data_IF_742145707860
#
_entry.id   IF_742145707860
#
_cell.length_a   1.000
_cell.length_b   1.000
_cell.length_c   1.000
_cell.angle_alpha   90.00
_cell.angle_beta   90.00
_cell.angle_gamma   90.00
#
_symmetry.space_group_name_H-M   'P 1'
#
loop_
_entity.id
_entity.type
_entity.pdbx_description
1 polymer ?
#
# COMPACT_ATOMS: atom_id res chain seq x y z
N UNK A 1 26.39 27.34 60.67
CA UNK A 1 24.95 27.14 61.60
C UNK A 1 24.26 27.50 60.46
N UNK A 2 23.55 26.65 59.29
CA UNK A 2 22.92 26.78 57.98
C UNK A 2 21.32 26.83 58.85
N UNK A 3 20.81 28.47 58.25
CA UNK A 3 19.73 28.63 58.36
C UNK A 3 18.43 27.49 57.76
N UNK A 4 17.57 27.33 58.61
CA UNK A 4 16.91 26.03 58.03
C UNK A 4 15.26 26.90 57.18
N UNK A 5 15.43 27.96 56.87
CA UNK A 5 14.52 28.51 56.13
C UNK A 5 15.19 28.62 54.40
N UNK A 6 16.78 28.35 54.48
CA UNK A 6 17.15 28.51 53.07
C UNK A 6 17.29 27.08 52.52
N UNK A 7 17.22 25.82 53.41
CA UNK A 7 16.90 24.03 52.63
C UNK A 7 15.54 24.25 51.92
N UNK A 8 14.65 25.05 52.37
CA UNK A 8 13.16 24.65 52.00
C UNK A 8 12.76 25.35 50.53
N UNK A 9 13.43 26.54 50.69
CA UNK A 9 13.69 27.20 49.32
C UNK A 9 14.40 26.67 48.03
N UNK A 10 15.21 25.38 48.64
CA UNK A 10 16.26 25.30 47.40
C UNK A 10 15.45 23.81 47.24
N UNK A 11 14.50 23.19 47.75
CA UNK A 11 14.07 21.73 47.57
C UNK A 11 12.73 22.21 46.61
N UNK A 12 11.82 23.30 47.01
CA UNK A 12 11.04 24.00 46.48
C UNK A 12 11.47 24.16 44.40
N UNK A 13 12.54 24.63 44.51
CA UNK A 13 12.97 25.33 43.23
C UNK A 13 13.20 24.03 42.35
N UNK A 14 13.78 23.14 43.02
CA UNK A 14 14.03 21.59 42.21
C UNK A 14 12.80 21.02 41.75
N UNK A 15 12.11 21.02 42.69
CA UNK A 15 10.95 19.99 42.10
C UNK A 15 10.10 20.91 40.84
N UNK A 16 9.99 22.62 40.91
CA UNK A 16 9.58 22.79 39.56
C UNK A 16 10.10 22.65 38.47
N UNK A 17 11.60 22.58 38.23
CA UNK A 17 12.82 21.94 37.31
C UNK A 17 12.04 20.86 36.15
N UNK A 18 11.04 19.63 36.77
CA UNK A 18 10.81 18.82 36.43
C UNK A 18 9.26 18.51 35.75
N UNK A 19 8.43 19.61 35.88
CA UNK A 19 7.28 20.06 35.52
C UNK A 19 7.66 20.08 33.62
N UNK A 20 8.15 20.20 33.54
CA UNK A 20 8.07 21.67 32.01
C UNK A 20 9.10 19.96 31.01
N UNK A 21 8.28 18.98 30.96
CA UNK A 21 8.36 17.86 29.45
C UNK A 21 7.45 18.15 28.81
N UNK A 22 7.70 19.16 27.43
CA UNK A 22 6.63 19.90 26.83
C UNK A 22 6.62 18.43 25.86
N UNK A 23 6.30 17.62 26.13
CA UNK A 23 5.70 16.01 25.21
C UNK A 23 5.04 16.45 23.75
N UNK A 24 5.94 17.08 22.86
CA UNK A 24 5.17 17.92 21.80
C UNK A 24 4.79 16.53 21.25
N UNK A 25 3.76 16.05 20.88
CA UNK A 25 3.07 14.80 19.93
C UNK A 25 3.88 15.16 18.78
N UNK A 26 4.55 14.41 18.07
CA UNK A 26 5.22 14.01 16.92
C UNK A 26 4.81 13.76 15.80
N UNK A 27 3.92 14.46 14.58
CA UNK A 27 3.15 13.66 14.01
C UNK A 27 3.97 13.78 12.90
N UNK A 28 3.91 12.28 11.69
CA UNK A 28 4.61 11.94 11.18
C UNK A 28 4.01 12.46 9.47
N UNK A 29 4.61 13.35 8.41
CA UNK A 29 4.47 13.76 7.26
C UNK A 29 4.16 12.10 6.57
N UNK A 30 3.17 12.20 5.75
CA UNK A 30 2.86 10.85 5.02
C UNK A 30 2.60 11.39 3.63
N UNK A 31 3.08 10.91 2.58
CA UNK A 31 2.77 10.78 1.49
C UNK A 31 1.32 10.05 0.84
N UNK A 32 0.75 10.70 -0.07
CA UNK A 32 -0.78 10.00 0.20
C UNK A 32 -1.04 10.01 -1.57
N UNK A 33 -1.13 8.66 -2.17
CA UNK A 33 -1.50 8.73 -3.33
C UNK A 33 -2.66 9.84 -3.97
N UNK A 34 -2.68 10.02 -4.76
CA UNK A 34 -3.87 10.90 -5.56
C UNK A 34 -4.76 10.54 -6.16
N UNK A 35 -6.17 10.61 -6.64
CA UNK A 35 -6.89 10.31 -7.96
C UNK A 35 -5.83 10.64 -9.23
N UNK A 36 -5.55 12.07 -9.37
CA UNK A 36 -4.62 11.99 -10.34
C UNK A 36 -4.19 11.29 -10.67
N UNK A 37 -2.97 10.68 -9.69
CA UNK A 37 -1.90 9.94 -10.07
C UNK A 37 -2.51 8.30 -10.41
N UNK A 38 -3.58 7.98 -9.70
CA UNK A 38 -4.17 6.83 -9.59
C UNK A 38 -4.70 6.97 -10.95
N UNK A 39 -5.29 7.81 -11.91
CA UNK A 39 -5.80 7.72 -12.70
C UNK A 39 -4.33 7.64 -14.37
N UNK A 40 -3.42 7.92 -14.10
CA UNK A 40 -2.20 7.88 -14.86
C UNK A 40 -1.77 6.39 -14.76
N UNK A 41 -1.53 5.82 -14.24
CA UNK A 41 -1.46 4.18 -13.60
C UNK A 41 -2.18 3.67 -14.09
N UNK A 42 -3.67 3.59 -14.03
CA UNK A 42 -4.71 2.92 -15.02
C UNK A 42 -5.04 3.10 -16.62
N UNK A 43 -4.43 4.34 -16.80
CA UNK A 43 -4.46 4.52 -18.28
C UNK A 43 -3.75 4.17 -18.66
N UNK A 44 -1.78 3.86 -18.30
CA UNK A 44 -1.05 3.20 -18.83
C UNK A 44 -1.20 1.69 -18.95
N UNK A 45 -1.57 1.22 -17.67
CA UNK A 45 -1.80 -0.46 -17.61
C UNK A 45 -3.28 -0.71 -18.27
N UNK A 46 -4.42 0.19 -18.46
CA UNK A 46 -5.32 -0.20 -19.75
C UNK A 46 -4.82 0.22 -21.20
N UNK A 47 -4.05 1.10 -21.53
CA UNK A 47 -3.18 1.00 -22.80
C UNK A 47 -2.13 0.31 -23.40
N UNK A 48 -1.83 -0.56 -22.13
CA UNK A 48 -0.90 -1.94 -22.10
C UNK A 48 -1.99 -3.10 -22.38
N UNK A 49 -2.62 -3.13 -21.55
CA UNK A 49 -3.85 -4.40 -21.93
C UNK A 49 -4.71 -4.54 -23.39
N UNK A 50 -4.96 -3.37 -23.58
CA UNK A 50 -5.88 -3.30 -25.09
C UNK A 50 -4.42 -3.44 -26.70
N UNK A 51 -3.39 -2.89 -26.05
CA UNK A 51 -2.26 -3.21 -27.50
C UNK A 51 -2.12 -4.59 -27.23
N UNK A 52 -2.22 -5.66 -26.90
CA UNK A 52 -2.11 -6.93 -25.91
C UNK A 52 -3.47 -7.58 -26.75
N UNK A 53 -4.30 -6.79 -26.84
CA UNK A 53 -5.93 -7.33 -27.34
C UNK A 53 -6.45 -8.13 -25.66
N UNK A 54 -6.50 -7.47 -24.48
CA UNK A 54 -6.89 -8.11 -23.01
C UNK A 54 -7.55 -7.09 -22.92
N UNK A 55 -8.47 -7.88 -22.02
CA UNK A 55 -9.68 -7.28 -21.45
C UNK A 55 -9.90 -7.66 -20.05
N UNK A 56 -10.03 -7.04 -19.11
CA UNK A 56 -9.86 -7.71 -17.83
C UNK A 56 -10.50 -6.85 -16.30
N UNK A 57 -9.82 -6.22 -15.55
CA UNK A 57 -9.93 -5.13 -14.35
C UNK A 57 -8.35 -4.74 -13.92
N UNK A 58 -8.55 -3.35 -13.62
CA UNK A 58 -7.17 -2.70 -13.19
C UNK A 58 -8.10 -1.78 -12.24
N UNK A 59 -7.17 -2.20 -11.13
CA UNK A 59 -7.40 -1.50 -9.04
C UNK A 59 -6.10 -0.84 -8.50
N UNK A 60 -6.38 0.67 -8.59
CA UNK A 60 -5.19 1.28 -7.42
C UNK A 60 -6.15 1.96 -5.89
N UNK A 61 -5.36 1.38 -5.27
CA UNK A 61 -5.62 1.37 -4.21
C UNK A 61 -4.94 2.19 -3.27
N UNK A 62 -5.13 3.05 -1.59
CA UNK A 62 -4.17 3.91 -1.44
C UNK A 62 -3.34 3.10 -0.55
N UNK A 63 -2.92 3.38 0.17
CA UNK A 63 -2.23 2.78 1.70
C UNK A 63 -2.07 2.00 2.72
N UNK A 64 -3.81 2.16 2.75
CA UNK A 64 -4.32 1.30 3.62
C UNK A 64 -5.38 0.12 2.94
N UNK A 65 -5.42 -0.15 1.58
CA UNK A 65 -5.68 -0.69 1.05
C UNK A 65 -7.02 -0.88 0.40
N UNK A 66 -7.53 0.80 0.49
CA UNK A 66 -8.37 1.04 0.22
C UNK A 66 -8.98 1.49 -1.28
N UNK A 67 -9.95 0.97 -2.20
CA UNK A 67 -10.14 1.20 -3.59
C UNK A 67 -10.09 3.61 -3.60
N UNK A 68 -9.09 3.61 -4.33
CA UNK A 68 -9.39 4.84 -5.52
C UNK A 68 -9.59 4.74 -6.47
N UNK A 69 -9.26 4.01 -6.90
CA UNK A 69 -10.12 3.85 -8.82
C UNK A 69 -10.03 2.36 -8.74
N UNK A 70 -11.03 1.98 -9.82
CA UNK A 70 -11.45 0.73 -10.12
C UNK A 70 -12.02 0.89 -11.76
N UNK A 71 -11.59 0.24 -12.93
CA UNK A 71 -11.58 -0.04 -14.22
C UNK A 71 -12.20 -0.94 -14.35
N UNK A 72 -13.24 -1.56 -15.05
CA UNK A 72 -13.69 -2.68 -15.64
C UNK A 72 -13.54 -2.31 -16.99
N UNK A 73 -12.54 -3.34 -17.79
CA UNK A 73 -12.90 -2.97 -19.10
C UNK A 73 -13.98 -3.64 -19.92
N UNK A 74 -14.84 -3.98 -20.60
CA UNK A 74 -15.47 -4.44 -21.46
C UNK A 74 -15.19 -5.71 -21.92
N UNK A 75 -16.01 -6.56 -21.66
CA UNK A 75 -15.67 -7.77 -21.87
C UNK A 75 -14.19 -8.56 -21.59
N UNK A 76 -14.07 -8.25 -20.18
CA UNK A 76 -13.29 -8.56 -19.36
C UNK A 76 -13.55 -10.07 -19.10
N UNK A 77 -12.17 -10.86 -19.03
CA UNK A 77 -12.14 -11.98 -18.58
C UNK A 77 -12.72 -12.86 -17.79
N UNK A 78 -13.08 -12.15 -16.75
CA UNK A 78 -13.42 -13.09 -15.50
C UNK A 78 -14.38 -11.79 -14.89
N UNK A 79 -15.87 -12.28 -14.32
CA UNK A 79 -16.65 -11.29 -13.56
C UNK A 79 -16.10 -10.86 -12.34
N UNK A 80 -15.35 -12.15 -11.63
CA UNK A 80 -14.34 -12.51 -10.00
C UNK A 80 -13.39 -11.23 -10.38
N UNK A 81 -12.75 -10.74 -11.51
CA UNK A 81 -11.59 -9.58 -11.72
C UNK A 81 -11.96 -8.12 -10.37
N UNK A 82 -13.73 -8.23 -10.57
CA UNK A 82 -13.26 -6.85 -9.90
C UNK A 82 -13.13 -6.76 -8.16
N UNK A 83 -13.31 -8.07 -7.55
CA UNK A 83 -12.60 -8.61 -6.37
C UNK A 83 -11.50 -9.12 -6.20
N UNK A 84 -10.92 -9.59 -7.50
CA UNK A 84 -9.55 -10.22 -7.45
C UNK A 84 -8.33 -8.89 -7.99
N UNK A 85 -8.81 -7.96 -8.27
CA UNK A 85 -7.69 -7.29 -8.62
C UNK A 85 -7.28 -6.38 -7.47
N UNK A 86 -8.61 -5.48 -6.94
CA UNK A 86 -8.21 -4.70 -5.48
C UNK A 86 -7.72 -5.66 -4.41
N UNK A 87 -8.16 -6.53 -4.26
CA UNK A 87 -7.13 -7.76 -2.96
C UNK A 87 -6.41 -7.45 -3.90
N UNK A 88 -5.39 -8.38 -4.92
CA UNK A 88 -4.28 -8.26 -5.05
C UNK A 88 -3.15 -6.72 -5.28
N UNK A 89 -4.31 -5.80 -5.36
CA UNK A 89 -3.41 -4.33 -4.84
C UNK A 89 -3.35 -4.27 -2.95
N UNK A 90 -4.43 -4.77 -2.62
CA UNK A 90 -4.65 -4.61 -1.24
C UNK A 90 -3.59 -5.81 -0.61
N UNK A 91 -3.16 -6.51 -0.77
CA UNK A 91 -2.25 -7.37 -0.70
C UNK A 91 -0.56 -7.22 -0.91
N UNK A 92 -0.68 -6.59 -2.16
CA UNK A 92 1.19 -6.05 -2.65
C UNK A 92 1.47 -4.42 -1.36
N UNK A 93 0.32 -3.77 -1.12
CA UNK A 93 0.38 -2.94 0.20
C UNK A 93 1.02 -3.23 1.44
N UNK A 94 -0.57 -4.00 2.14
CA UNK A 94 0.13 -4.40 3.31
C UNK A 94 1.29 -5.56 3.88
N UNK A 95 1.39 -5.98 2.79
CA UNK A 95 2.94 -6.86 2.60
C UNK A 95 3.74 -6.14 2.73
N UNK A 96 3.66 -4.75 1.84
CA UNK A 96 4.87 -4.04 1.48
C UNK A 96 5.69 -5.15 0.17
N UNK A 97 5.38 -5.63 -0.90
CA UNK A 97 6.24 -6.55 -1.81
C UNK A 97 4.71 -7.40 -2.84
N UNK A 98 5.18 -7.47 -3.87
CA UNK A 98 4.05 -8.03 -4.82
C UNK A 98 3.49 -9.56 -4.42
N UNK A 99 2.04 -9.38 -4.64
CA UNK A 99 1.33 -10.50 -3.79
C UNK A 99 1.83 -11.99 -4.84
N UNK A 100 2.46 -11.49 -5.70
CA UNK A 100 3.28 -12.97 -6.33
C UNK A 100 4.34 -13.81 -4.76
N UNK A 101 4.72 -12.87 -4.16
CA UNK A 101 5.67 -12.97 -3.39
C UNK A 101 4.96 -14.25 -2.26
N UNK A 102 3.19 -14.08 -2.33
CA UNK A 102 2.66 -14.87 -1.10
C UNK A 102 2.50 -15.88 -1.72
N UNK A 103 2.41 -16.18 -3.25
CA UNK A 103 1.77 -17.00 -3.89
C UNK A 103 2.81 -18.59 -4.08
N UNK A 104 3.86 -17.37 -4.19
CA UNK A 104 5.42 -18.46 -4.37
C UNK A 104 5.51 -19.24 -3.17
N UNK A 105 5.28 -18.27 -1.49
CA UNK A 105 5.32 -18.91 -0.80
C UNK A 105 4.53 -19.94 -0.34
N UNK A 106 3.25 -19.96 -0.98
CA UNK A 106 2.55 -21.02 -0.48
C UNK A 106 3.15 -22.48 -1.74
N UNK A 107 3.24 -21.65 -2.39
CA UNK A 107 3.64 -22.86 -3.65
C UNK A 107 5.18 -24.05 -3.11
N UNK A 108 5.67 -22.96 -2.36
CA UNK A 108 6.78 -23.36 -1.67
C UNK A 108 6.85 -24.41 -0.30
N UNK A 109 5.22 -24.18 -0.36
CA UNK A 109 5.49 -25.45 1.17
C UNK A 109 4.59 -24.74 2.13
N UNK A 110 4.79 -23.31 2.33
CA UNK A 110 4.15 -22.07 2.99
C UNK A 110 2.74 -21.88 2.85
N UNK A 111 2.16 -23.31 3.16
CA UNK A 111 0.56 -23.75 3.31
C UNK A 111 -0.29 -22.69 4.10
N UNK A 112 0.03 -22.48 5.28
CA UNK A 112 -0.76 -21.41 6.62
C UNK A 112 -1.05 -20.00 6.32
N UNK A 113 0.13 -19.68 4.93
CA UNK A 113 0.02 -18.34 3.88
C UNK A 113 -1.52 -18.38 3.83
N UNK A 114 -2.24 -18.84 3.64
CA UNK A 114 -3.85 -19.22 3.05
C UNK A 114 -4.55 -18.68 4.14
N UNK A 115 -4.08 -19.05 5.48
CA UNK A 115 -4.96 -18.51 6.81
C UNK A 115 -4.85 -16.58 7.07
N UNK A 116 -4.28 -16.21 6.09
CA UNK A 116 -4.51 -14.57 5.99
C UNK A 116 -5.92 -14.68 5.30
N UNK A 117 -6.96 -13.92 6.59
CA UNK A 117 -7.79 -13.46 5.64
C UNK A 117 -7.95 -11.65 5.38
N UNK A 118 -8.80 -12.01 3.95
CA UNK A 118 -9.42 -10.85 3.48
C UNK A 118 -7.64 -10.68 2.41
N UNK A 119 -6.70 -11.45 1.78
CA UNK A 119 -5.75 -10.92 1.07
C UNK A 119 -6.41 -12.27 -0.25
N UNK A 120 -6.23 -11.53 -1.18
CA UNK A 120 -5.74 -12.31 -2.40
C UNK A 120 -4.13 -12.32 -2.90
N UNK A 121 -3.86 -13.65 -2.35
CA UNK A 121 -2.39 -14.32 -2.57
C UNK A 121 -2.02 -14.62 -3.90
N UNK A 122 -2.50 -14.13 -5.16
CA UNK A 122 -2.45 -14.48 -6.38
C UNK A 122 -1.48 -12.90 -7.27
N UNK A 123 -0.06 -13.45 -8.09
CA UNK A 123 0.02 -13.04 -8.96
C UNK A 123 -0.59 -11.65 -9.76
N UNK A 124 0.03 -10.27 -9.77
CA UNK A 124 -0.81 -9.39 -10.03
C UNK A 124 -0.72 -7.93 -9.79
N UNK A 125 -0.48 -8.26 -8.05
CA UNK A 125 -0.51 -7.11 -7.35
C UNK A 125 0.74 -6.47 -6.85
N UNK A 126 0.96 -5.04 -7.49
CA UNK A 126 2.78 -4.34 -6.90
C UNK A 126 2.07 -3.43 -5.98
N UNK A 127 3.32 -3.36 -4.95
CA UNK A 127 3.27 -2.10 -4.38
C UNK A 127 3.79 -0.61 -4.92
N UNK A 128 2.65 0.46 -4.67
CA UNK A 128 3.74 2.15 -5.28
C UNK A 128 4.69 1.91 -4.41
N UNK A 129 5.85 2.45 -4.90
CA UNK A 129 6.57 2.74 -3.51
C UNK A 129 7.24 4.57 -4.07
N UNK A 130 7.05 5.55 -3.40
CA UNK A 130 7.62 6.59 -3.22
C UNK A 130 8.99 7.13 -2.31
N UNK A 131 10.03 7.33 -2.84
CA UNK A 131 11.40 7.42 -1.73
C UNK A 131 11.09 6.54 -0.52
N UNK A 132 11.00 4.81 -0.96
CA UNK A 132 10.91 4.09 0.07
C UNK A 132 9.80 3.98 0.76
N UNK A 133 8.83 4.56 0.91
CA UNK A 133 7.74 4.39 1.41
C UNK A 133 6.94 3.98 0.77
N UNK A 134 5.67 2.66 0.61
CA UNK A 134 4.43 2.33 0.61
C UNK A 134 3.37 3.22 0.43
N UNK A 135 2.54 4.07 -0.51
CA UNK A 135 1.48 4.85 -0.65
C UNK A 135 0.55 4.51 -1.20
N UNK A 136 0.99 3.48 -1.58
CA UNK A 136 -0.76 2.59 -2.49
C UNK A 136 -0.29 1.18 -2.84
N UNK A 137 -1.23 0.52 -4.12
CA UNK A 137 -0.57 -0.13 -4.94
C UNK A 137 -1.53 -0.04 -5.73
N UNK A 138 -1.01 -1.22 -6.96
CA UNK A 138 -1.99 -1.14 -8.25
C UNK A 138 -2.12 -2.83 -8.27
N UNK A 139 -3.40 -3.63 -8.80
CA UNK A 139 -3.50 -4.81 -9.06
C UNK A 139 -4.45 -4.74 -10.34
N UNK A 140 -4.28 -6.12 -11.16
CA UNK A 140 -4.67 -6.26 -12.66
C UNK A 140 -5.40 -7.92 -11.90
N UNK A 141 -6.10 -7.89 -13.20
CA UNK A 141 -6.84 -9.43 -13.12
C UNK A 141 -7.27 -9.29 -14.42
N UNK A 142 -7.26 -10.29 -15.46
CA UNK A 142 -7.31 -10.84 -16.88
C UNK A 142 -7.37 -12.09 -16.87
N UNK A 143 -6.59 -12.72 -17.52
CA UNK A 143 -6.69 -13.65 -18.24
C UNK A 143 -5.74 -14.95 -17.86
N UNK A 144 -4.43 -14.65 -17.70
CA UNK A 144 -3.28 -15.17 -16.42
C UNK A 144 -2.50 -14.26 -15.94
N UNK A 145 -2.06 -15.16 -14.83
CA UNK A 145 -0.91 -14.69 -13.70
C UNK A 145 -0.41 -13.82 -14.51
N UNK A 146 0.33 -13.75 -15.69
CA UNK A 146 1.84 -13.33 -16.49
C UNK A 146 1.13 -12.01 -17.10
N UNK A 147 0.07 -12.19 -17.57
CA UNK A 147 -0.64 -10.60 -18.09
C UNK A 147 -1.07 -9.54 -17.11
N UNK A 148 -1.57 -9.98 -15.69
CA UNK A 148 -2.05 -9.68 -14.62
C UNK A 148 -0.49 -9.01 -14.00
N UNK A 149 0.41 -9.11 -14.00
CA UNK A 149 1.89 -8.93 -13.39
C UNK A 149 2.52 -8.01 -14.86
N UNK A 150 1.99 -8.01 -16.15
CA UNK A 150 2.58 -7.46 -17.23
C UNK A 150 1.75 -5.89 -16.75
N UNK A 151 0.17 -6.20 -17.27
CA UNK A 151 -0.64 -4.73 -16.99
C UNK A 151 -0.51 -3.64 -15.75
N UNK A 152 -0.11 -4.54 -14.08
CA UNK A 152 0.24 -4.18 -13.56
C UNK A 152 1.83 -3.30 -13.45
N UNK A 153 2.84 -3.51 -14.04
CA UNK A 153 3.84 -3.45 -14.07
C UNK A 153 3.77 -2.18 -15.08
N UNK A 154 2.94 -2.14 -16.24
CA UNK A 154 2.74 -1.02 -17.05
C UNK A 154 2.26 0.01 -16.25
N UNK A 155 1.51 0.07 -15.97
CA UNK A 155 0.64 0.89 -14.87
C UNK A 155 1.95 1.57 -14.00
N UNK A 156 2.92 1.10 -12.82
CA UNK A 156 3.91 1.73 -12.61
C UNK A 156 5.10 3.04 -13.31
N UNK A 157 5.14 2.28 -14.29
CA UNK A 157 6.27 2.64 -15.04
C UNK A 157 5.87 4.22 -15.25
N UNK A 158 4.21 4.42 -15.14
CA UNK A 158 3.70 5.45 -15.65
C UNK A 158 4.43 6.36 -14.63
N UNK A 159 5.03 5.67 -13.37
CA UNK A 159 5.60 6.78 -12.17
C UNK A 159 6.64 7.33 -12.74
N UNK A 160 7.64 6.88 -13.64
CA UNK A 160 9.47 7.05 -13.97
C UNK A 160 9.09 7.97 -14.76
N UNK A 161 8.35 8.58 -15.85
CA UNK A 161 8.68 9.36 -16.92
C UNK A 161 8.02 10.70 -16.67
#
# INVERSE_FOLDING_TARGET
MLNPLGLVFACAAVALAFLSHDSKAQYLEKKVLTLAVAQKIVAAAQSEAERNQLAGVIAVVDDGGWPILLLRMDNAAYLASVELAPGKARTAVLFRKPSEALENAINHGRVAAVTARDFIEMKGGLPIVVNGQVIGGVGASFDTPEHDAQIAQAGLSALTQ
#
